data_IF_556717700749
#
_entry.id   IF_556717700749
#
_cell.length_a   1.000
_cell.length_b   1.000
_cell.length_c   1.000
_cell.angle_alpha   90.00
_cell.angle_beta   90.00
_cell.angle_gamma   90.00
#
_symmetry.space_group_name_H-M   'P 1'
#
loop_
_entity.id
_entity.type
_entity.pdbx_description
1 polymer ?
2 polymer ?
#
# COMPACT_ATOMS: atom_id res chain seq x y z
N UNK A 1 6.54 16.68 -32.09
CA UNK A 1 5.90 17.22 -30.86
C UNK A 1 5.88 16.16 -29.75
N UNK A 2 5.95 16.62 -28.50
CA UNK A 2 5.96 15.71 -27.33
C UNK A 2 4.89 16.04 -26.30
N UNK A 3 4.03 15.08 -26.00
CA UNK A 3 2.97 15.27 -25.00
C UNK A 3 3.20 14.42 -23.75
N UNK A 4 2.99 15.04 -22.58
CA UNK A 4 3.17 14.35 -21.31
C UNK A 4 2.02 13.41 -20.96
N UNK A 5 2.39 12.23 -20.46
CA UNK A 5 1.43 11.22 -20.05
C UNK A 5 1.89 10.68 -18.71
N UNK A 6 0.96 10.55 -17.77
CA UNK A 6 1.27 10.05 -16.45
C UNK A 6 1.13 8.53 -16.41
N UNK A 7 2.04 7.87 -15.69
CA UNK A 7 2.01 6.41 -15.59
C UNK A 7 2.09 5.91 -14.16
N UNK A 8 0.94 5.76 -13.50
CA UNK A 8 0.93 5.28 -12.12
C UNK A 8 1.43 3.84 -11.98
N UNK A 9 2.56 3.69 -11.29
CA UNK A 9 3.11 2.37 -11.03
C UNK A 9 3.01 2.22 -9.51
N UNK A 10 3.47 1.08 -8.99
CA UNK A 10 3.40 0.81 -7.56
C UNK A 10 4.76 0.82 -6.89
N UNK A 11 4.79 1.16 -5.61
CA UNK A 11 6.04 1.18 -4.89
C UNK A 11 6.79 -0.12 -5.14
N UNK A 12 6.05 -1.23 -5.11
CA UNK A 12 6.66 -2.53 -5.33
C UNK A 12 7.28 -2.60 -6.73
N UNK A 13 6.59 -2.05 -7.72
CA UNK A 13 7.11 -2.05 -9.09
C UNK A 13 8.45 -1.31 -9.15
N UNK A 14 8.45 -0.09 -8.60
CA UNK A 14 9.64 0.75 -8.59
C UNK A 14 10.73 0.11 -7.79
N UNK A 15 10.34 -0.62 -6.75
CA UNK A 15 11.30 -1.28 -5.88
C UNK A 15 12.13 -2.32 -6.59
N UNK A 16 11.46 -3.11 -7.40
CA UNK A 16 12.11 -4.18 -8.13
C UNK A 16 12.57 -3.71 -9.52
N UNK A 17 12.12 -2.51 -9.91
CA UNK A 17 12.49 -1.99 -11.21
C UNK A 17 11.94 -2.94 -12.27
N UNK A 18 10.67 -3.29 -12.12
CA UNK A 18 10.00 -4.21 -13.04
C UNK A 18 9.83 -3.65 -14.45
N UNK A 19 9.78 -4.56 -15.43
CA UNK A 19 9.61 -4.18 -16.82
C UNK A 19 8.15 -3.89 -17.11
N UNK A 20 7.56 -2.98 -16.34
CA UNK A 20 6.17 -2.60 -16.51
C UNK A 20 5.93 -2.31 -18.01
N UNK A 21 4.81 -2.79 -18.55
CA UNK A 21 4.49 -2.57 -19.97
C UNK A 21 3.00 -2.46 -20.27
N UNK A 22 2.57 -1.35 -20.88
CA UNK A 22 1.16 -1.18 -21.22
C UNK A 22 0.88 -0.57 -22.59
N UNK A 23 -0.37 -0.71 -23.02
CA UNK A 23 -0.82 -0.20 -24.31
C UNK A 23 -1.54 1.13 -24.12
N UNK A 24 -1.25 2.09 -25.00
CA UNK A 24 -1.86 3.42 -24.94
C UNK A 24 -2.51 3.82 -26.27
N UNK A 25 -3.59 4.59 -26.18
CA UNK A 25 -4.31 5.00 -27.37
C UNK A 25 -3.76 6.21 -28.11
N UNK A 26 -3.95 6.23 -29.43
CA UNK A 26 -3.48 7.32 -30.27
C UNK A 26 -4.32 7.40 -31.53
N UNK A 27 -3.79 8.07 -32.56
CA UNK A 27 -4.50 8.20 -33.82
C UNK A 27 -4.17 7.06 -34.79
N UNK A 28 -3.35 7.38 -35.79
CA UNK A 28 -2.96 6.39 -36.78
C UNK A 28 -3.00 6.93 -38.20
N UNK A 29 -2.77 6.07 -39.21
CA UNK A 29 -2.79 6.47 -40.62
C UNK A 29 -4.15 6.97 -41.09
N UNK A 30 -4.24 8.25 -41.43
CA UNK A 30 -5.46 8.89 -41.91
C UNK A 30 -6.60 8.89 -40.88
N UNK A 31 -6.33 9.44 -39.70
CA UNK A 31 -7.33 9.50 -38.64
C UNK A 31 -7.89 8.14 -38.24
N UNK A 32 -7.52 7.67 -37.04
CA UNK A 32 -7.97 6.38 -36.57
C UNK A 32 -8.24 6.29 -35.07
N UNK A 33 -8.26 5.06 -34.57
CA UNK A 33 -8.50 4.78 -33.16
C UNK A 33 -7.59 3.60 -32.77
N UNK A 34 -6.32 3.90 -32.50
CA UNK A 34 -5.36 2.87 -32.14
C UNK A 34 -5.08 2.73 -30.64
N UNK A 35 -4.26 1.72 -30.35
CA UNK A 35 -3.80 1.39 -29.00
C UNK A 35 -2.46 0.71 -29.23
N UNK A 36 -1.38 1.43 -28.98
CA UNK A 36 -0.03 0.90 -29.18
C UNK A 36 0.64 0.41 -27.89
N UNK A 37 1.17 -0.82 -27.93
CA UNK A 37 1.84 -1.43 -26.77
C UNK A 37 3.25 -0.88 -26.55
N UNK A 38 3.48 -0.30 -25.36
CA UNK A 38 4.79 0.26 -25.05
C UNK A 38 5.49 -0.48 -23.91
N UNK A 39 6.81 -0.49 -23.93
CA UNK A 39 7.61 -1.16 -22.90
C UNK A 39 8.48 -0.18 -22.09
N UNK A 40 8.19 -0.09 -20.79
CA UNK A 40 8.94 0.80 -19.91
C UNK A 40 9.85 0.04 -18.97
N UNK A 41 11.12 0.41 -18.94
CA UNK A 41 12.02 -0.29 -18.05
C UNK A 41 12.29 0.50 -16.79
N UNK A 42 11.61 0.13 -15.71
CA UNK A 42 11.81 0.78 -14.42
C UNK A 42 13.16 0.33 -13.90
N UNK A 43 13.68 1.08 -12.92
CA UNK A 43 14.95 0.77 -12.33
C UNK A 43 14.85 0.82 -10.81
N UNK A 44 15.39 -0.18 -10.13
CA UNK A 44 15.32 -0.17 -8.67
C UNK A 44 15.56 1.21 -8.10
N UNK A 45 14.51 1.82 -7.55
CA UNK A 45 14.67 3.12 -6.93
C UNK A 45 14.03 4.33 -7.59
N UNK A 46 13.79 4.21 -8.90
CA UNK A 46 13.20 5.32 -9.64
C UNK A 46 12.20 6.12 -8.83
N UNK A 47 12.42 7.42 -8.75
CA UNK A 47 11.52 8.30 -8.00
C UNK A 47 10.48 8.78 -8.98
N UNK A 48 9.26 9.01 -8.51
CA UNK A 48 8.19 9.48 -9.39
C UNK A 48 8.64 10.77 -10.02
N UNK A 49 8.05 11.12 -11.16
CA UNK A 49 8.44 12.35 -11.81
C UNK A 49 9.50 12.11 -12.86
N UNK A 50 10.22 11.00 -12.75
CA UNK A 50 11.26 10.70 -13.74
C UNK A 50 10.53 10.49 -15.05
N UNK A 51 11.26 10.65 -16.15
CA UNK A 51 10.65 10.50 -17.46
C UNK A 51 11.55 9.77 -18.43
N UNK A 52 10.95 8.85 -19.17
CA UNK A 52 11.67 8.08 -20.18
C UNK A 52 10.95 8.38 -21.49
N UNK A 53 11.73 8.60 -22.55
CA UNK A 53 11.19 8.90 -23.87
C UNK A 53 12.09 8.38 -24.99
N UNK A 67 6.05 10.14 -37.05
CA UNK A 67 4.91 9.77 -36.23
C UNK A 67 4.65 10.84 -35.16
N UNK A 68 4.19 10.40 -33.99
CA UNK A 68 3.90 11.30 -32.89
C UNK A 68 4.91 10.99 -31.77
N UNK A 69 5.01 11.87 -30.77
CA UNK A 69 5.96 11.63 -29.68
C UNK A 69 5.33 11.85 -28.30
N UNK A 70 5.56 10.89 -27.38
CA UNK A 70 5.00 10.95 -26.03
C UNK A 70 6.05 11.06 -24.93
N UNK A 71 5.79 11.91 -23.94
CA UNK A 71 6.69 12.11 -22.80
C UNK A 71 6.06 11.43 -21.59
N UNK A 72 6.71 10.37 -21.12
CA UNK A 72 6.22 9.60 -19.98
C UNK A 72 6.80 9.98 -18.63
N UNK A 73 5.93 10.19 -17.65
CA UNK A 73 6.34 10.55 -16.31
C UNK A 73 5.87 9.52 -15.28
N UNK A 74 6.82 8.73 -14.79
CA UNK A 74 6.54 7.69 -13.82
C UNK A 74 5.77 8.28 -12.64
N UNK A 75 4.68 7.63 -12.24
CA UNK A 75 3.87 8.12 -11.14
C UNK A 75 3.58 7.05 -10.08
N UNK A 76 3.87 7.38 -8.82
CA UNK A 76 3.67 6.45 -7.70
C UNK A 76 2.22 6.24 -7.26
N UNK A 77 1.65 5.07 -7.59
CA UNK A 77 0.27 4.75 -7.18
C UNK A 77 0.19 4.85 -5.66
N UNK A 78 -1.00 5.00 -5.11
CA UNK A 78 -1.10 5.11 -3.67
C UNK A 78 -0.99 3.75 -2.98
N UNK A 79 0.09 3.52 -2.23
CA UNK A 79 0.28 2.25 -1.54
C UNK A 79 -0.57 2.24 -0.28
N UNK A 80 -1.23 1.11 0.00
CA UNK A 80 -2.07 0.96 1.18
C UNK A 80 -1.38 0.90 2.53
N UNK A 81 -0.05 0.75 2.52
CA UNK A 81 0.66 0.69 3.80
C UNK A 81 1.82 1.67 3.98
N UNK A 82 2.55 1.92 2.89
CA UNK A 82 3.69 2.83 2.94
C UNK A 82 3.48 4.20 2.33
N UNK A 83 4.13 5.17 2.95
CA UNK A 83 4.12 6.56 2.50
C UNK A 83 5.62 6.74 2.32
N UNK A 84 6.03 7.04 1.09
CA UNK A 84 7.45 7.18 0.75
C UNK A 84 8.07 8.55 1.03
N UNK A 85 9.37 8.54 1.33
CA UNK A 85 10.12 9.77 1.61
C UNK A 85 11.46 9.63 0.93
N UNK A 86 11.46 9.76 -0.40
CA UNK A 86 12.70 9.62 -1.14
C UNK A 86 13.18 8.19 -1.11
N UNK A 87 14.09 7.89 -0.19
CA UNK A 87 14.57 6.53 -0.10
C UNK A 87 14.05 5.83 1.16
N UNK A 88 13.39 6.59 2.02
CA UNK A 88 12.82 6.03 3.24
C UNK A 88 11.37 5.65 3.05
N UNK A 89 10.90 4.68 3.84
CA UNK A 89 9.52 4.26 3.76
C UNK A 89 8.95 4.36 5.14
N UNK A 90 7.79 5.00 5.25
CA UNK A 90 7.15 5.13 6.52
C UNK A 90 5.88 4.30 6.53
N UNK A 91 5.68 3.59 7.63
CA UNK A 91 4.51 2.77 7.82
C UNK A 91 3.89 3.28 9.11
N UNK A 92 2.61 3.59 9.09
CA UNK A 92 1.95 4.08 10.30
C UNK A 92 1.11 3.00 11.00
N UNK A 93 1.67 2.34 12.01
CA UNK A 93 0.94 1.31 12.71
C UNK A 93 -0.02 1.97 13.71
N UNK A 94 -1.33 1.90 13.43
CA UNK A 94 -2.31 2.50 14.34
C UNK A 94 -2.46 1.61 15.58
N UNK A 95 -2.68 2.23 16.74
CA UNK A 95 -2.77 1.49 18.00
C UNK A 95 -4.00 1.77 18.89
N UNK A 96 -4.62 0.71 19.39
CA UNK A 96 -5.78 0.84 20.29
C UNK A 96 -5.31 1.57 21.53
N UNK A 97 -6.18 2.35 22.18
CA UNK A 97 -5.76 3.06 23.39
C UNK A 97 -5.04 2.13 24.38
N UNK A 98 -5.64 0.97 24.63
CA UNK A 98 -5.07 -0.01 25.58
C UNK A 98 -3.65 -0.43 25.23
N UNK A 99 -3.49 -1.01 24.04
CA UNK A 99 -2.18 -1.50 23.63
C UNK A 99 -1.17 -0.37 23.52
N UNK A 100 -1.65 0.85 23.70
CA UNK A 100 -0.81 2.03 23.61
C UNK A 100 -0.05 2.30 24.90
N UNK A 101 -0.50 1.69 25.99
CA UNK A 101 0.14 1.87 27.29
C UNK A 101 0.54 0.54 27.93
N UNK A 102 -0.13 -0.54 27.51
CA UNK A 102 0.16 -1.87 28.06
C UNK A 102 0.98 -2.76 27.13
N UNK A 103 0.96 -2.47 25.84
CA UNK A 103 1.74 -3.29 24.93
C UNK A 103 0.89 -3.83 23.81
N UNK A 104 1.53 -4.42 22.81
CA UNK A 104 0.81 -4.96 21.66
C UNK A 104 1.74 -5.94 21.00
N UNK A 105 1.23 -6.70 20.05
CA UNK A 105 2.06 -7.67 19.35
C UNK A 105 1.62 -7.87 17.92
N UNK A 106 1.48 -6.78 17.17
CA UNK A 106 1.05 -6.90 15.79
C UNK A 106 2.17 -7.46 14.90
N UNK A 107 1.96 -7.42 13.60
CA UNK A 107 2.94 -7.93 12.65
C UNK A 107 2.73 -7.19 11.33
N UNK A 108 3.81 -6.73 10.70
CA UNK A 108 3.70 -6.02 9.44
C UNK A 108 4.51 -6.67 8.30
N UNK A 109 4.11 -6.38 7.07
CA UNK A 109 4.77 -6.91 5.89
C UNK A 109 5.65 -5.86 5.25
N UNK A 110 6.95 -6.15 5.18
CA UNK A 110 7.90 -5.20 4.60
C UNK A 110 7.67 -5.03 3.13
N UNK A 111 8.24 -3.97 2.57
CA UNK A 111 8.10 -3.66 1.17
C UNK A 111 8.46 -4.79 0.25
N UNK A 112 9.31 -5.71 0.72
CA UNK A 112 9.69 -6.82 -0.12
C UNK A 112 9.15 -8.18 0.31
N UNK A 113 7.94 -8.21 0.84
CA UNK A 113 7.35 -9.49 1.20
C UNK A 113 7.64 -10.08 2.55
N UNK A 114 8.84 -9.85 3.07
CA UNK A 114 9.20 -10.37 4.37
C UNK A 114 8.20 -9.84 5.42
N UNK A 115 7.85 -10.65 6.41
CA UNK A 115 6.93 -10.16 7.43
C UNK A 115 7.82 -9.76 8.60
N UNK A 116 7.47 -8.63 9.23
CA UNK A 116 8.25 -8.10 10.33
C UNK A 116 7.46 -8.02 11.62
N UNK A 117 7.96 -8.65 12.67
CA UNK A 117 7.29 -8.63 13.97
C UNK A 117 7.51 -7.33 14.76
N UNK A 118 6.43 -6.60 15.00
CA UNK A 118 6.49 -5.37 15.78
C UNK A 118 5.87 -5.71 17.13
N UNK A 119 6.49 -5.25 18.22
CA UNK A 119 5.96 -5.57 19.55
C UNK A 119 6.56 -4.80 20.74
N UNK A 120 5.69 -4.32 21.61
CA UNK A 120 6.13 -3.60 22.81
C UNK A 120 5.40 -4.14 24.04
N UNK A 121 5.92 -3.73 25.20
CA UNK A 121 5.39 -4.12 26.50
C UNK A 121 5.51 -2.86 27.37
N UNK A 122 5.70 -1.73 26.68
CA UNK A 122 5.87 -0.42 27.33
C UNK A 122 5.09 0.65 26.58
N UNK A 123 4.49 1.59 27.32
CA UNK A 123 3.72 2.66 26.66
C UNK A 123 4.54 3.27 25.53
N UNK A 124 3.83 3.82 24.55
CA UNK A 124 4.48 4.40 23.39
C UNK A 124 3.97 5.82 23.18
N UNK A 125 4.89 6.75 22.93
CA UNK A 125 4.55 8.15 22.74
C UNK A 125 3.76 8.33 21.45
N UNK A 126 2.67 9.10 21.49
CA UNK A 126 1.82 9.36 20.34
C UNK A 126 2.44 9.37 18.96
N UNK A 127 3.71 9.73 18.83
CA UNK A 127 4.29 9.73 17.49
C UNK A 127 5.63 8.99 17.46
N UNK A 128 5.96 8.37 18.59
CA UNK A 128 7.20 7.60 18.75
C UNK A 128 7.40 6.69 17.54
N UNK A 129 8.64 6.63 17.05
CA UNK A 129 8.94 5.81 15.89
C UNK A 129 10.10 4.83 16.10
N UNK A 130 10.25 3.93 15.11
CA UNK A 130 11.31 2.93 15.10
C UNK A 130 11.91 2.90 13.71
N UNK A 131 13.21 3.11 13.61
CA UNK A 131 13.82 3.07 12.30
C UNK A 131 14.60 1.78 12.06
N UNK A 132 14.33 1.17 10.91
CA UNK A 132 14.98 -0.06 10.48
C UNK A 132 15.87 0.22 9.28
N UNK A 133 17.19 0.29 9.50
CA UNK A 133 18.18 0.55 8.47
C UNK A 133 18.13 -0.40 7.29
N UNK A 134 18.44 0.14 6.12
CA UNK A 134 18.46 -0.67 4.91
C UNK A 134 17.20 -1.46 4.66
N UNK A 135 16.06 -0.98 5.14
CA UNK A 135 14.84 -1.71 4.93
C UNK A 135 13.81 -0.87 4.16
N UNK A 136 14.30 0.16 3.47
CA UNK A 136 13.43 1.01 2.70
C UNK A 136 13.61 0.77 1.21
N UNK A 137 13.34 1.79 0.39
CA UNK A 137 13.46 1.70 -1.07
C UNK A 137 14.93 1.80 -1.50
N UNK A 138 15.27 1.17 -2.64
CA UNK A 138 16.68 1.25 -3.05
C UNK A 138 17.08 2.66 -3.49
N UNK A 139 18.37 2.96 -3.47
CA UNK A 139 18.88 4.27 -3.89
C UNK A 139 19.22 4.22 -5.37
N UNK A 140 18.54 5.04 -6.19
CA UNK A 140 18.81 5.03 -7.63
C UNK A 140 20.28 5.08 -8.03
N UNK A 141 21.02 6.04 -7.50
CA UNK A 141 22.43 6.16 -7.83
C UNK A 141 23.03 4.81 -7.53
N UNK A 142 23.41 4.57 -6.27
CA UNK A 142 23.97 3.29 -5.86
C UNK A 142 22.82 2.47 -5.26
N UNK A 143 22.18 1.62 -6.10
CA UNK A 143 21.06 0.78 -5.67
C UNK A 143 21.37 -0.35 -4.71
N UNK A 144 22.60 -0.84 -4.71
CA UNK A 144 22.96 -1.91 -3.80
C UNK A 144 22.75 -1.42 -2.37
N UNK A 145 22.30 -0.18 -2.25
CA UNK A 145 22.03 0.44 -0.96
C UNK A 145 20.55 0.84 -0.96
N UNK A 146 19.85 0.57 0.13
CA UNK A 146 18.45 0.91 0.24
C UNK A 146 18.34 1.98 1.32
N UNK A 147 17.21 2.69 1.36
CA UNK A 147 17.00 3.72 2.36
C UNK A 147 16.66 2.94 3.61
N UNK A 148 15.63 3.34 4.35
CA UNK A 148 15.26 2.54 5.52
C UNK A 148 13.81 2.75 5.91
N UNK A 149 13.25 1.74 6.55
CA UNK A 149 11.87 1.72 6.97
C UNK A 149 11.72 2.39 8.32
N UNK A 150 10.69 3.25 8.43
CA UNK A 150 10.37 3.95 9.68
C UNK A 150 8.96 3.53 10.03
N UNK A 151 8.74 3.00 11.23
CA UNK A 151 7.40 2.61 11.65
C UNK A 151 6.94 3.59 12.71
N UNK A 152 5.82 4.22 12.42
CA UNK A 152 5.24 5.24 13.28
C UNK A 152 4.02 4.69 14.01
N UNK A 153 4.01 4.81 15.33
CA UNK A 153 2.89 4.36 16.13
C UNK A 153 1.96 5.57 16.24
N UNK A 154 0.69 5.37 15.92
CA UNK A 154 -0.30 6.42 16.01
C UNK A 154 -1.40 5.95 16.97
N UNK A 155 -1.33 6.36 18.23
CA UNK A 155 -2.31 5.94 19.23
C UNK A 155 -3.71 6.53 19.04
N UNK A 156 -4.71 5.66 19.20
CA UNK A 156 -6.12 6.00 19.03
C UNK A 156 -6.83 6.21 20.37
N UNK A 157 -7.43 7.38 20.53
CA UNK A 157 -8.17 7.71 21.75
C UNK A 157 -9.66 7.44 21.59
N UNK A 158 -10.32 6.93 22.63
CA UNK A 158 -11.74 6.64 22.58
C UNK A 158 -12.40 8.00 22.66
N UNK A 159 -13.56 8.18 22.05
CA UNK A 159 -14.20 9.48 22.13
C UNK A 159 -14.65 9.71 23.57
N UNK A 160 -15.78 10.36 23.77
CA UNK A 160 -16.28 10.62 25.12
C UNK A 160 -16.13 9.37 26.00
N UNK A 161 -15.55 9.52 27.20
CA UNK A 161 -15.41 8.35 28.06
C UNK A 161 -16.39 8.33 29.22
N UNK A 162 -16.77 7.11 29.61
CA UNK A 162 -17.72 6.89 30.69
C UNK A 162 -17.22 7.25 32.08
N UNK A 163 -18.08 7.05 33.07
CA UNK A 163 -17.77 7.37 34.46
C UNK A 163 -16.63 6.51 34.98
N UNK A 164 -16.75 5.19 34.81
CA UNK A 164 -15.70 4.30 35.26
C UNK A 164 -14.39 4.85 34.72
N UNK A 165 -14.29 4.89 33.39
CA UNK A 165 -13.12 5.40 32.69
C UNK A 165 -12.46 6.56 33.43
N UNK A 166 -13.14 7.70 33.46
CA UNK A 166 -12.61 8.88 34.14
C UNK A 166 -12.15 8.54 35.55
N UNK A 167 -13.04 7.96 36.35
CA UNK A 167 -12.68 7.61 37.71
C UNK A 167 -11.35 6.84 37.73
N UNK A 168 -11.24 5.85 36.85
CA UNK A 168 -10.04 5.00 36.75
C UNK A 168 -8.74 5.75 36.50
N UNK A 169 -8.82 6.79 35.68
CA UNK A 169 -7.64 7.54 35.35
C UNK A 169 -7.02 8.24 36.57
N UNK A 170 -6.21 7.46 37.30
CA UNK A 170 -5.45 7.89 38.50
C UNK A 170 -4.44 6.81 38.85
N UNK B 1 23.91 48.54 -10.79
CA UNK B 1 23.85 47.12 -10.31
C UNK B 1 22.56 46.91 -9.50
N UNK B 2 22.68 46.21 -8.37
CA UNK B 2 21.56 45.93 -7.48
C UNK B 2 21.97 44.91 -6.42
N UNK B 3 22.00 45.34 -5.16
CA UNK B 3 22.38 44.46 -4.05
C UNK B 3 21.27 44.35 -3.02
N UNK B 4 20.51 43.25 -3.10
CA UNK B 4 19.39 42.99 -2.20
C UNK B 4 19.79 42.81 -0.74
N UNK B 5 18.90 43.23 0.17
CA UNK B 5 19.15 43.14 1.62
C UNK B 5 18.09 42.35 2.39
N UNK B 6 18.55 41.49 3.29
CA UNK B 6 17.66 40.69 4.12
C UNK B 6 17.00 41.63 5.12
N UNK B 7 15.67 41.60 5.20
CA UNK B 7 14.97 42.46 6.14
C UNK B 7 14.03 41.72 7.10
N UNK B 8 14.56 41.30 8.25
CA UNK B 8 13.81 40.57 9.27
C UNK B 8 12.65 41.35 9.89
N UNK B 9 11.49 40.71 9.98
CA UNK B 9 10.31 41.30 10.59
C UNK B 9 9.70 40.28 11.54
N UNK B 10 8.53 40.62 12.06
CA UNK B 10 7.83 39.75 12.98
C UNK B 10 6.47 39.49 12.39
N UNK B 11 6.00 38.26 12.50
CA UNK B 11 4.69 37.91 11.96
C UNK B 11 3.68 38.97 12.35
N UNK B 12 3.90 39.60 13.49
CA UNK B 12 3.02 40.65 13.96
C UNK B 12 3.02 41.80 12.96
N UNK B 13 4.20 42.35 12.72
CA UNK B 13 4.36 43.44 11.76
C UNK B 13 3.56 43.15 10.50
N UNK B 14 3.99 42.15 9.75
CA UNK B 14 3.32 41.78 8.53
C UNK B 14 1.80 41.69 8.69
N UNK B 15 1.36 41.31 9.89
CA UNK B 15 -0.06 41.16 10.17
C UNK B 15 -0.89 42.42 10.04
N UNK B 16 -0.54 43.40 10.86
CA UNK B 16 -1.26 44.66 10.90
C UNK B 16 -0.71 45.73 9.97
N UNK B 17 0.09 45.33 8.99
CA UNK B 17 0.66 46.30 8.07
C UNK B 17 1.27 47.44 8.86
N UNK B 18 2.46 47.22 9.37
CA UNK B 18 3.18 48.21 10.16
C UNK B 18 4.12 49.03 9.31
N UNK B 19 4.41 50.25 9.74
CA UNK B 19 5.35 51.09 9.02
C UNK B 19 6.66 51.06 9.80
N UNK B 20 7.62 50.31 9.25
CA UNK B 20 8.95 50.13 9.86
C UNK B 20 9.98 51.13 9.36
N UNK B 21 11.08 51.21 10.09
CA UNK B 21 12.19 52.09 9.76
C UNK B 21 13.46 51.57 10.45
N UNK B 22 14.60 52.18 10.12
CA UNK B 22 15.88 51.77 10.67
C UNK B 22 17.04 52.59 10.10
N UNK B 35 25.48 56.47 4.25
CA UNK B 35 24.44 56.22 5.24
C UNK B 35 23.10 56.90 4.91
N UNK B 36 22.00 56.16 5.08
CA UNK B 36 20.68 56.70 4.77
C UNK B 36 19.58 56.17 5.69
N UNK B 37 18.44 56.86 5.68
CA UNK B 37 17.29 56.49 6.50
C UNK B 37 16.13 56.05 5.59
N UNK B 38 15.76 54.78 5.70
CA UNK B 38 14.69 54.23 4.88
C UNK B 38 13.42 54.06 5.70
N UNK B 39 12.29 53.98 5.01
CA UNK B 39 11.01 53.81 5.67
C UNK B 39 10.09 52.92 4.83
N UNK B 40 9.75 51.75 5.39
CA UNK B 40 8.90 50.80 4.70
C UNK B 40 7.54 50.58 5.37
N UNK B 41 6.49 50.70 4.57
CA UNK B 41 5.11 50.51 5.02
C UNK B 41 4.67 49.11 4.58
N UNK B 42 4.79 48.17 5.53
CA UNK B 42 4.45 46.77 5.29
C UNK B 42 2.98 46.63 4.95
N UNK B 43 2.69 46.15 3.75
CA UNK B 43 1.30 45.95 3.35
C UNK B 43 0.71 44.82 4.18
N UNK B 44 -0.62 44.74 4.27
CA UNK B 44 -1.25 43.66 5.04
C UNK B 44 -1.19 42.32 4.31
N UNK B 45 -0.45 41.37 4.87
CA UNK B 45 -0.34 40.05 4.27
C UNK B 45 0.88 39.80 3.39
N UNK B 46 2.02 40.38 3.76
CA UNK B 46 3.26 40.20 3.00
C UNK B 46 3.95 39.01 3.59
N UNK B 47 4.42 38.10 2.73
CA UNK B 47 5.11 36.92 3.19
C UNK B 47 6.60 37.05 2.93
N UNK B 48 7.37 36.09 3.44
CA UNK B 48 8.81 36.12 3.27
C UNK B 48 9.19 36.20 1.79
N UNK B 49 10.05 37.14 1.47
CA UNK B 49 10.48 37.29 0.09
C UNK B 49 9.64 38.23 -0.77
N UNK B 50 9.01 39.23 -0.17
CA UNK B 50 8.24 40.18 -0.94
C UNK B 50 9.23 41.28 -1.34
N UNK B 51 9.31 41.57 -2.64
CA UNK B 51 10.23 42.56 -3.17
C UNK B 51 9.86 44.02 -2.92
N UNK B 52 10.86 44.80 -2.50
CA UNK B 52 10.71 46.22 -2.22
C UNK B 52 11.84 46.94 -2.93
N UNK B 53 11.57 47.40 -4.16
CA UNK B 53 12.56 48.09 -4.98
C UNK B 53 12.63 49.61 -4.88
N UNK B 54 13.75 50.10 -4.37
CA UNK B 54 13.97 51.54 -4.23
C UNK B 54 15.10 51.94 -5.18
N UNK B 55 14.76 52.59 -6.30
CA UNK B 55 15.75 53.03 -7.27
C UNK B 55 16.77 53.96 -6.61
N UNK B 56 18.01 53.47 -6.46
CA UNK B 56 19.07 54.26 -5.84
C UNK B 56 18.83 54.48 -4.35
N UNK B 68 23.09 53.24 -6.87
CA UNK B 68 23.02 51.81 -6.60
C UNK B 68 21.61 51.46 -6.13
N UNK B 69 20.86 50.76 -6.99
CA UNK B 69 19.48 50.38 -6.67
C UNK B 69 19.35 49.35 -5.56
N UNK B 70 18.81 49.80 -4.42
CA UNK B 70 18.62 48.95 -3.26
C UNK B 70 17.26 48.25 -3.28
N UNK B 71 17.29 46.94 -3.05
CA UNK B 71 16.09 46.12 -3.03
C UNK B 71 15.99 45.39 -1.70
N UNK B 72 14.82 45.40 -1.10
CA UNK B 72 14.64 44.74 0.19
C UNK B 72 13.91 43.40 0.15
N UNK B 73 14.62 42.35 0.55
CA UNK B 73 14.08 41.00 0.61
C UNK B 73 13.56 40.79 2.03
N UNK B 74 12.30 40.39 2.15
CA UNK B 74 11.72 40.18 3.47
C UNK B 74 12.02 38.86 4.16
N UNK B 75 12.34 38.96 5.44
CA UNK B 75 12.65 37.82 6.29
C UNK B 75 11.69 37.88 7.48
N UNK B 76 11.12 36.74 7.84
CA UNK B 76 10.20 36.71 8.97
C UNK B 76 10.85 35.98 10.16
N UNK B 77 11.27 36.75 11.16
CA UNK B 77 11.91 36.16 12.33
C UNK B 77 11.10 35.02 12.93
N UNK B 78 11.79 34.09 13.57
CA UNK B 78 11.11 32.96 14.19
C UNK B 78 10.07 33.53 15.14
N UNK B 79 9.01 32.79 15.37
CA UNK B 79 7.99 33.27 16.28
C UNK B 79 7.77 32.31 17.45
N UNK B 80 7.73 32.87 18.66
CA UNK B 80 7.53 32.24 19.96
C UNK B 80 6.46 31.15 20.03
N UNK B 81 5.32 31.41 19.41
CA UNK B 81 4.23 30.44 19.44
C UNK B 81 3.81 29.91 18.07
N UNK B 82 3.88 30.76 17.05
CA UNK B 82 3.41 30.33 15.76
C UNK B 82 4.43 29.88 14.72
N UNK B 83 3.91 29.18 13.71
CA UNK B 83 4.66 28.67 12.58
C UNK B 83 3.71 28.98 11.44
N UNK B 84 4.11 29.86 10.53
CA UNK B 84 3.25 30.27 9.44
C UNK B 84 3.24 29.27 8.31
N UNK B 85 2.07 29.13 7.68
CA UNK B 85 1.85 28.24 6.53
C UNK B 85 0.79 28.87 5.63
N UNK B 86 1.23 29.71 4.68
CA UNK B 86 0.33 30.38 3.77
C UNK B 86 -0.44 31.44 4.50
N UNK B 87 -1.76 31.46 4.34
CA UNK B 87 -2.58 32.43 5.03
C UNK B 87 -2.79 31.95 6.47
N UNK B 88 -2.32 30.76 6.78
CA UNK B 88 -2.53 30.20 8.12
C UNK B 88 -1.38 30.24 9.10
N UNK B 89 -1.74 30.15 10.37
CA UNK B 89 -0.76 30.13 11.44
C UNK B 89 -0.95 28.77 12.11
N UNK B 90 0.13 28.18 12.61
CA UNK B 90 0.04 26.89 13.26
C UNK B 90 0.58 26.96 14.68
N UNK B 91 -0.26 26.61 15.64
CA UNK B 91 0.16 26.62 17.04
C UNK B 91 -0.02 25.22 17.63
N UNK B 92 0.98 24.76 18.36
CA UNK B 92 0.92 23.43 18.96
C UNK B 92 0.82 23.52 20.47
N UNK B 93 -0.35 23.18 20.97
CA UNK B 93 -0.63 23.21 22.40
C UNK B 93 -0.15 21.93 23.08
N UNK B 94 0.64 22.07 24.14
CA UNK B 94 1.13 20.90 24.86
C UNK B 94 0.19 20.50 25.98
N UNK B 95 -0.33 19.28 25.93
CA UNK B 95 -1.23 18.79 26.98
C UNK B 95 -0.53 17.71 27.78
N UNK B 96 -1.07 17.41 28.94
CA UNK B 96 -0.53 16.37 29.79
C UNK B 96 -1.40 15.14 29.50
N UNK B 97 -0.97 13.99 29.99
CA UNK B 97 -1.73 12.79 29.73
C UNK B 97 -3.15 12.95 30.26
N UNK B 98 -3.28 13.32 31.53
CA UNK B 98 -4.61 13.51 32.11
C UNK B 98 -5.47 14.47 31.31
N UNK B 99 -4.92 15.61 30.89
CA UNK B 99 -5.74 16.57 30.15
C UNK B 99 -6.02 16.23 28.70
N UNK B 100 -5.27 15.29 28.13
CA UNK B 100 -5.50 14.91 26.75
C UNK B 100 -6.71 13.97 26.70
N UNK B 101 -7.07 13.41 27.85
CA UNK B 101 -8.19 12.48 27.98
C UNK B 101 -9.35 13.09 28.73
N UNK B 102 -9.04 13.85 29.77
CA UNK B 102 -10.05 14.46 30.62
C UNK B 102 -10.40 15.92 30.34
N UNK B 103 -9.91 16.49 29.25
CA UNK B 103 -10.26 17.87 28.93
C UNK B 103 -9.30 18.92 29.45
N UNK B 104 -9.52 20.18 29.06
CA UNK B 104 -8.62 21.24 29.51
C UNK B 104 -9.20 22.63 29.25
N UNK B 105 -8.41 23.64 29.60
CA UNK B 105 -8.79 25.03 29.43
C UNK B 105 -7.54 25.90 29.43
N UNK B 106 -6.99 26.10 28.24
CA UNK B 106 -5.79 26.90 28.11
C UNK B 106 -6.14 28.14 27.31
N UNK B 107 -5.13 28.99 27.10
CA UNK B 107 -5.27 30.24 26.37
C UNK B 107 -4.17 30.28 25.31
N UNK B 108 -4.16 31.32 24.49
CA UNK B 108 -3.15 31.48 23.46
C UNK B 108 -3.30 32.88 22.88
N UNK B 109 -2.24 33.67 22.95
CA UNK B 109 -2.26 35.05 22.42
C UNK B 109 -2.28 35.01 20.91
N UNK B 110 -3.40 35.42 20.34
CA UNK B 110 -3.56 35.43 18.89
C UNK B 110 -2.59 36.44 18.32
N UNK B 111 -2.37 36.37 17.01
CA UNK B 111 -1.43 37.27 16.33
C UNK B 111 -1.79 38.75 16.44
N UNK B 112 -3.08 39.04 16.43
CA UNK B 112 -3.59 40.41 16.51
C UNK B 112 -3.49 40.96 17.92
N UNK B 113 -3.18 40.10 18.89
CA UNK B 113 -3.04 40.56 20.26
C UNK B 113 -3.99 40.02 21.33
N UNK B 114 -5.27 39.87 20.98
CA UNK B 114 -6.27 39.37 21.93
C UNK B 114 -5.93 37.95 22.37
N UNK B 115 -6.62 37.45 23.40
CA UNK B 115 -6.38 36.08 23.85
C UNK B 115 -7.58 35.20 23.51
N UNK B 116 -7.28 33.99 23.05
CA UNK B 116 -8.28 33.01 22.61
C UNK B 116 -8.38 31.83 23.57
N UNK B 117 -9.60 31.43 23.94
CA UNK B 117 -9.75 30.29 24.85
C UNK B 117 -9.75 28.92 24.18
N UNK B 118 -8.79 28.08 24.60
CA UNK B 118 -8.66 26.73 24.09
C UNK B 118 -9.22 25.77 25.14
N UNK B 119 -10.49 25.40 25.00
CA UNK B 119 -11.10 24.48 25.95
C UNK B 119 -11.82 23.34 25.26
N UNK B 120 -11.76 22.18 25.91
CA UNK B 120 -12.33 20.94 25.42
C UNK B 120 -12.75 20.17 26.66
N UNK B 121 -13.74 19.28 26.53
CA UNK B 121 -14.18 18.49 27.68
C UNK B 121 -14.04 17.01 27.33
N UNK B 122 -14.01 16.73 26.04
CA UNK B 122 -13.88 15.38 25.51
C UNK B 122 -12.41 15.11 25.18
N UNK B 123 -11.98 13.84 25.31
CA UNK B 123 -10.59 13.51 24.99
C UNK B 123 -10.23 13.95 23.57
N UNK B 124 -8.93 14.18 23.35
CA UNK B 124 -8.42 14.64 22.05
C UNK B 124 -7.60 13.57 21.36
N UNK B 125 -7.79 13.43 20.05
CA UNK B 125 -7.00 12.48 19.28
C UNK B 125 -5.66 13.21 19.23
N UNK B 126 -4.62 12.64 19.85
CA UNK B 126 -3.29 13.26 19.89
C UNK B 126 -2.86 13.80 18.53
N UNK B 127 -3.36 13.14 17.49
CA UNK B 127 -3.03 13.48 16.12
C UNK B 127 -4.04 14.38 15.46
N UNK B 128 -4.94 14.93 16.26
CA UNK B 128 -5.99 15.77 15.73
C UNK B 128 -5.54 17.19 15.41
N UNK B 129 -6.43 17.97 14.81
CA UNK B 129 -6.19 19.37 14.47
C UNK B 129 -7.46 20.18 14.47
N UNK B 130 -7.60 21.07 15.45
CA UNK B 130 -8.77 21.91 15.53
C UNK B 130 -8.50 23.21 14.79
N UNK B 131 -9.49 23.66 14.02
CA UNK B 131 -9.37 24.87 13.20
C UNK B 131 -10.11 26.11 13.75
N UNK B 132 -9.39 27.21 13.96
CA UNK B 132 -10.02 28.44 14.48
C UNK B 132 -9.97 29.55 13.44
N UNK B 133 -11.04 29.69 12.63
CA UNK B 133 -11.22 30.67 11.54
C UNK B 133 -10.95 32.13 11.87
N UNK B 134 -10.44 32.84 10.86
CA UNK B 134 -10.16 34.27 11.00
C UNK B 134 -9.11 34.64 12.02
N UNK B 135 -8.40 33.64 12.50
CA UNK B 135 -7.36 33.88 13.47
C UNK B 135 -5.99 33.75 12.86
N UNK B 136 -5.94 33.60 11.54
CA UNK B 136 -4.67 33.47 10.87
C UNK B 136 -4.00 34.78 10.51
N UNK B 137 -3.50 34.85 9.29
CA UNK B 137 -2.83 36.04 8.80
C UNK B 137 -3.65 36.63 7.65
N UNK B 138 -3.54 37.95 7.41
CA UNK B 138 -4.26 38.63 6.34
C UNK B 138 -3.89 38.13 4.94
N UNK B 139 -4.86 37.62 4.18
CA UNK B 139 -4.61 37.10 2.83
C UNK B 139 -3.84 38.08 1.93
N UNK B 140 -3.22 37.56 0.87
CA UNK B 140 -2.47 38.43 -0.04
C UNK B 140 -3.40 39.28 -0.92
N UNK B 141 -4.66 38.85 -1.06
CA UNK B 141 -5.62 39.59 -1.88
C UNK B 141 -6.16 40.78 -1.08
N UNK B 142 -7.33 40.61 -0.46
CA UNK B 142 -7.89 41.69 0.32
C UNK B 142 -7.78 41.41 1.82
N UNK B 143 -6.92 42.16 2.52
CA UNK B 143 -6.67 42.06 3.96
C UNK B 143 -7.92 41.86 4.78
N UNK B 144 -9.08 42.10 4.16
CA UNK B 144 -10.33 41.89 4.84
C UNK B 144 -10.38 40.42 5.27
N UNK B 145 -9.80 39.57 4.41
CA UNK B 145 -9.74 38.13 4.64
C UNK B 145 -8.51 37.62 5.38
N UNK B 146 -8.68 36.55 6.15
CA UNK B 146 -7.60 35.96 6.94
C UNK B 146 -7.62 34.44 6.98
N UNK B 147 -6.43 33.85 6.94
CA UNK B 147 -6.32 32.40 7.01
C UNK B 147 -6.77 31.92 8.37
N UNK B 148 -6.91 30.61 8.53
CA UNK B 148 -7.34 30.05 9.79
C UNK B 148 -6.15 29.96 10.72
N UNK B 149 -6.40 29.55 11.95
CA UNK B 149 -5.35 29.35 12.93
C UNK B 149 -5.45 27.87 13.21
N UNK B 150 -4.40 27.11 12.93
CA UNK B 150 -4.47 25.68 13.17
C UNK B 150 -3.79 25.30 14.47
N UNK B 151 -4.49 24.54 15.28
CA UNK B 151 -3.93 24.12 16.57
C UNK B 151 -3.64 22.64 16.54
N UNK B 152 -2.42 22.27 16.91
CA UNK B 152 -2.01 20.87 16.94
C UNK B 152 -1.76 20.56 18.40
N UNK B 153 -1.52 19.30 18.72
CA UNK B 153 -1.30 18.93 20.11
C UNK B 153 -0.05 18.08 20.37
N UNK B 154 0.55 18.23 21.55
CA UNK B 154 1.72 17.44 21.93
C UNK B 154 1.42 16.84 23.30
N UNK B 155 0.73 15.70 23.32
CA UNK B 155 0.36 15.06 24.58
C UNK B 155 1.46 14.26 25.27
N UNK B 156 1.90 14.78 26.41
CA UNK B 156 2.95 14.16 27.22
C UNK B 156 2.49 12.81 27.79
N UNK B 157 2.73 11.72 27.05
CA UNK B 157 2.34 10.36 27.48
C UNK B 157 3.22 9.76 28.56
N UNK B 158 2.65 8.82 29.34
CA UNK B 158 3.41 8.18 30.41
C UNK B 158 4.61 7.56 29.71
N UNK B 159 5.67 7.27 30.46
CA UNK B 159 6.87 6.70 29.87
C UNK B 159 6.99 5.22 30.25
N UNK B 160 6.65 4.93 31.50
CA UNK B 160 6.68 3.60 32.06
C UNK B 160 5.39 3.50 32.85
N UNK B 161 5.04 2.33 33.36
CA UNK B 161 3.80 2.22 34.11
C UNK B 161 4.03 1.45 35.40
N UNK B 162 3.07 1.50 36.31
CA UNK B 162 3.18 0.77 37.58
C UNK B 162 2.02 -0.16 37.78
N UNK B 163 2.25 -1.16 38.63
CA UNK B 163 1.26 -2.18 38.96
C UNK B 163 -0.15 -1.59 39.03
N UNK B 164 -0.28 -0.51 39.79
CA UNK B 164 -1.54 0.18 39.96
C UNK B 164 -2.13 0.71 38.65
N UNK B 165 -1.43 1.67 38.03
CA UNK B 165 -1.88 2.26 36.78
C UNK B 165 -2.25 1.19 35.76
N UNK B 166 -1.40 0.17 35.64
CA UNK B 166 -1.64 -0.92 34.69
C UNK B 166 -3.04 -1.50 34.77
N UNK B 167 -3.40 -2.00 35.94
CA UNK B 167 -4.71 -2.60 36.15
C UNK B 167 -5.84 -1.66 35.74
N UNK B 168 -5.73 -0.40 36.15
CA UNK B 168 -6.75 0.61 35.85
C UNK B 168 -7.02 0.71 34.36
N UNK B 169 -5.97 0.86 33.56
CA UNK B 169 -6.14 0.94 32.12
C UNK B 169 -6.67 -0.42 31.61
N UNK B 170 -6.13 -1.51 32.16
CA UNK B 170 -6.54 -2.87 31.75
C UNK B 170 -8.02 -3.16 32.01
N UNK C 11 -1.99 -46.29 -3.12
CA UNK C 11 -1.63 -45.26 -4.15
C UNK C 11 -2.11 -43.87 -3.74
N UNK C 12 -3.40 -43.74 -3.46
CA UNK C 12 -3.93 -42.46 -3.00
C UNK C 12 -3.04 -42.10 -1.82
N UNK C 13 -2.49 -43.14 -1.20
CA UNK C 13 -1.63 -43.00 -0.04
C UNK C 13 -0.29 -42.34 -0.35
N UNK C 14 0.48 -42.87 -1.29
CA UNK C 14 1.76 -42.24 -1.61
C UNK C 14 1.54 -40.99 -2.45
N UNK C 15 0.37 -40.37 -2.26
CA UNK C 15 -0.02 -39.14 -2.95
C UNK C 15 -0.08 -37.99 -1.96
N UNK C 16 -0.92 -38.16 -0.94
CA UNK C 16 -1.11 -37.14 0.07
C UNK C 16 -0.06 -37.22 1.19
N UNK C 17 0.64 -38.35 1.27
CA UNK C 17 1.67 -38.52 2.28
C UNK C 17 1.33 -39.48 3.40
N UNK C 18 0.04 -39.75 3.58
CA UNK C 18 -0.48 -40.65 4.61
C UNK C 18 0.57 -41.60 5.19
N UNK C 19 0.71 -41.56 6.51
CA UNK C 19 1.66 -42.41 7.24
C UNK C 19 0.99 -43.73 7.62
N UNK C 20 1.62 -44.85 7.27
CA UNK C 20 1.04 -46.16 7.56
C UNK C 20 1.85 -46.98 8.56
N UNK C 21 1.20 -47.98 9.18
CA UNK C 21 1.84 -48.84 10.17
C UNK C 21 1.98 -50.28 9.69
N UNK C 22 3.10 -50.90 10.07
CA UNK C 22 3.41 -52.28 9.70
C UNK C 22 3.58 -53.17 10.94
N UNK C 39 7.56 -46.70 11.58
CA UNK C 39 7.19 -45.29 11.47
C UNK C 39 7.77 -44.65 10.20
N UNK C 40 7.22 -45.04 9.05
CA UNK C 40 7.67 -44.52 7.76
C UNK C 40 6.90 -43.28 7.35
N UNK C 41 7.61 -42.18 7.14
CA UNK C 41 6.99 -40.93 6.73
C UNK C 41 7.06 -40.76 5.23
N UNK C 42 6.07 -41.30 4.54
CA UNK C 42 6.00 -41.24 3.09
C UNK C 42 5.88 -39.78 2.66
N UNK C 43 6.99 -39.19 2.24
CA UNK C 43 6.99 -37.80 1.81
C UNK C 43 6.32 -37.68 0.44
N UNK C 44 5.14 -37.05 0.40
CA UNK C 44 4.35 -36.84 -0.82
C UNK C 44 5.15 -36.68 -2.11
N UNK C 45 4.85 -37.55 -3.09
CA UNK C 45 5.53 -37.51 -4.37
C UNK C 45 6.30 -38.79 -4.67
N UNK C 46 6.44 -39.64 -3.67
CA UNK C 46 7.18 -40.88 -3.82
C UNK C 46 6.57 -41.80 -4.86
N UNK C 47 7.43 -42.44 -5.63
CA UNK C 47 7.03 -43.37 -6.67
C UNK C 47 7.84 -44.65 -6.49
N UNK C 48 7.15 -45.75 -6.21
CA UNK C 48 7.77 -47.06 -5.99
C UNK C 48 9.25 -47.10 -6.36
N UNK C 49 10.12 -47.18 -5.35
CA UNK C 49 11.56 -47.22 -5.58
C UNK C 49 12.35 -46.51 -4.49
N UNK C 50 12.22 -47.01 -3.27
CA UNK C 50 12.91 -46.43 -2.12
C UNK C 50 13.54 -47.50 -1.23
N UNK C 73 12.29 -50.93 0.14
CA UNK C 73 11.71 -50.82 -1.19
C UNK C 73 10.23 -51.19 -1.21
N UNK C 74 9.39 -50.25 -1.64
CA UNK C 74 7.95 -50.47 -1.72
C UNK C 74 7.42 -50.22 -3.12
N UNK C 75 6.38 -50.97 -3.47
CA UNK C 75 5.77 -50.88 -4.78
C UNK C 75 4.39 -50.24 -4.71
N UNK C 76 3.84 -49.93 -5.89
CA UNK C 76 2.53 -49.30 -6.00
C UNK C 76 1.45 -50.36 -6.16
N UNK C 77 0.52 -50.39 -5.20
CA UNK C 77 -0.56 -51.36 -5.24
C UNK C 77 -1.42 -51.16 -6.50
N UNK C 78 -2.39 -52.06 -6.70
CA UNK C 78 -3.27 -51.97 -7.87
C UNK C 78 -4.37 -50.96 -7.66
N UNK C 79 -4.94 -50.52 -8.79
CA UNK C 79 -6.04 -49.56 -8.79
C UNK C 79 -6.92 -49.92 -9.98
N UNK C 80 -8.25 -49.88 -9.79
CA UNK C 80 -9.22 -50.20 -10.83
C UNK C 80 -9.15 -49.34 -12.08
N UNK C 81 -9.23 -48.02 -11.91
CA UNK C 81 -9.19 -47.12 -13.06
C UNK C 81 -7.86 -46.40 -13.32
N UNK C 82 -7.16 -45.97 -12.27
CA UNK C 82 -5.88 -45.27 -12.45
C UNK C 82 -4.67 -46.09 -12.85
N UNK C 83 -3.60 -45.36 -13.17
CA UNK C 83 -2.36 -45.97 -13.58
C UNK C 83 -1.36 -44.83 -13.70
N UNK C 84 -0.40 -44.79 -12.77
CA UNK C 84 0.58 -43.73 -12.82
C UNK C 84 1.64 -43.92 -13.89
N UNK C 85 2.25 -42.82 -14.27
CA UNK C 85 3.30 -42.80 -15.25
C UNK C 85 3.95 -41.47 -14.98
N UNK C 86 5.21 -41.49 -14.56
CA UNK C 86 5.86 -40.25 -14.26
C UNK C 86 4.99 -39.57 -13.23
N UNK C 87 4.85 -38.26 -13.32
CA UNK C 87 4.01 -37.54 -12.37
C UNK C 87 2.54 -37.62 -12.79
N UNK C 88 2.30 -38.11 -14.01
CA UNK C 88 0.96 -38.23 -14.58
C UNK C 88 0.09 -39.36 -14.06
N UNK C 89 -1.19 -39.30 -14.39
CA UNK C 89 -2.17 -40.32 -14.00
C UNK C 89 -3.09 -40.70 -15.14
N UNK C 90 -2.95 -41.91 -15.65
CA UNK C 90 -3.79 -42.36 -16.75
C UNK C 90 -5.06 -42.96 -16.17
N UNK C 91 -6.19 -42.71 -16.82
CA UNK C 91 -7.48 -43.21 -16.37
C UNK C 91 -8.34 -43.58 -17.57
N UNK C 92 -8.44 -44.87 -17.88
CA UNK C 92 -9.26 -45.29 -19.01
C UNK C 92 -10.73 -45.23 -18.59
N UNK C 93 -11.53 -44.53 -19.39
CA UNK C 93 -12.96 -44.37 -19.16
C UNK C 93 -13.67 -45.18 -20.22
N UNK C 94 -14.30 -46.29 -19.83
CA UNK C 94 -15.02 -47.19 -20.72
C UNK C 94 -16.34 -46.63 -21.29
N UNK C 95 -16.47 -46.72 -22.61
CA UNK C 95 -17.63 -46.22 -23.33
C UNK C 95 -18.28 -47.26 -24.22
N UNK C 96 -19.60 -47.19 -24.34
CA UNK C 96 -20.38 -48.09 -25.18
C UNK C 96 -20.17 -47.63 -26.62
N UNK C 97 -20.52 -48.46 -27.60
CA UNK C 97 -20.34 -48.08 -28.98
C UNK C 97 -21.20 -46.85 -29.29
N UNK C 98 -22.37 -46.78 -28.65
CA UNK C 98 -23.26 -45.65 -28.86
C UNK C 98 -22.58 -44.39 -28.35
N UNK C 99 -22.10 -44.45 -27.10
CA UNK C 99 -21.41 -43.34 -26.47
C UNK C 99 -20.25 -42.91 -27.37
N UNK C 100 -19.61 -43.90 -27.97
CA UNK C 100 -18.50 -43.66 -28.86
C UNK C 100 -18.95 -42.69 -29.92
N UNK C 101 -20.16 -42.89 -30.42
CA UNK C 101 -20.67 -42.04 -31.49
C UNK C 101 -21.56 -40.85 -31.13
N UNK C 102 -22.52 -41.05 -30.25
CA UNK C 102 -23.41 -39.96 -29.91
C UNK C 102 -22.87 -39.02 -28.87
N UNK C 103 -22.30 -39.58 -27.81
CA UNK C 103 -21.75 -38.77 -26.75
C UNK C 103 -22.09 -39.47 -25.47
N UNK C 104 -21.79 -38.86 -24.33
CA UNK C 104 -22.10 -39.48 -23.05
C UNK C 104 -22.08 -38.42 -21.97
N UNK C 105 -22.29 -38.86 -20.74
CA UNK C 105 -22.32 -37.97 -19.59
C UNK C 105 -21.99 -38.77 -18.34
N UNK C 106 -20.76 -38.65 -17.85
CA UNK C 106 -20.36 -39.40 -16.65
C UNK C 106 -19.65 -38.56 -15.60
N UNK C 107 -19.29 -39.20 -14.49
CA UNK C 107 -18.60 -38.52 -13.41
C UNK C 107 -17.51 -39.45 -12.90
N UNK C 108 -16.58 -38.90 -12.14
CA UNK C 108 -15.52 -39.72 -11.59
C UNK C 108 -14.70 -38.97 -10.55
N UNK C 109 -14.19 -39.72 -9.57
CA UNK C 109 -13.40 -39.17 -8.51
C UNK C 109 -11.92 -38.98 -8.89
N UNK C 110 -11.46 -37.74 -8.76
CA UNK C 110 -10.09 -37.42 -9.06
C UNK C 110 -9.32 -37.98 -7.89
N UNK C 111 -8.04 -38.28 -8.11
CA UNK C 111 -7.19 -38.82 -7.05
C UNK C 111 -7.25 -38.01 -5.73
N UNK C 112 -7.54 -36.71 -5.82
CA UNK C 112 -7.64 -35.84 -4.64
C UNK C 112 -8.83 -36.25 -3.80
N UNK C 113 -9.89 -36.66 -4.48
CA UNK C 113 -11.12 -37.03 -3.81
C UNK C 113 -12.22 -36.08 -4.26
N UNK C 114 -11.97 -35.39 -5.38
CA UNK C 114 -12.93 -34.45 -5.95
C UNK C 114 -13.68 -35.13 -7.08
N UNK C 115 -14.95 -34.79 -7.24
CA UNK C 115 -15.83 -35.35 -8.27
C UNK C 115 -15.75 -34.52 -9.56
N UNK C 116 -15.13 -35.07 -10.58
CA UNK C 116 -14.94 -34.37 -11.84
C UNK C 116 -15.84 -34.80 -13.00
N UNK C 117 -16.74 -33.91 -13.45
CA UNK C 117 -17.63 -34.26 -14.55
C UNK C 117 -16.88 -34.36 -15.87
N UNK C 118 -17.23 -35.36 -16.67
CA UNK C 118 -16.65 -35.60 -17.99
C UNK C 118 -17.86 -35.84 -18.86
N UNK C 119 -18.09 -35.00 -19.85
CA UNK C 119 -19.26 -35.18 -20.67
C UNK C 119 -19.16 -34.54 -22.03
N UNK C 120 -19.21 -35.36 -23.07
CA UNK C 120 -19.10 -34.85 -24.44
C UNK C 120 -20.30 -35.19 -25.32
N UNK C 121 -20.33 -34.61 -26.52
CA UNK C 121 -21.45 -34.80 -27.43
C UNK C 121 -21.05 -34.98 -28.91
N UNK C 122 -19.78 -35.34 -29.13
CA UNK C 122 -19.27 -35.56 -30.48
C UNK C 122 -18.60 -36.91 -30.49
N UNK C 123 -18.58 -37.58 -31.63
CA UNK C 123 -17.92 -38.89 -31.59
C UNK C 123 -16.48 -38.76 -31.08
N UNK C 124 -15.76 -39.89 -31.03
CA UNK C 124 -14.40 -39.88 -30.52
C UNK C 124 -13.53 -41.01 -31.05
N UNK C 125 -12.29 -40.70 -31.40
CA UNK C 125 -11.37 -41.71 -31.91
C UNK C 125 -11.00 -42.70 -30.80
N UNK C 126 -10.62 -43.93 -31.19
CA UNK C 126 -10.25 -45.02 -30.29
C UNK C 126 -9.36 -44.69 -29.10
N UNK C 127 -8.19 -44.14 -29.33
CA UNK C 127 -7.30 -43.82 -28.22
C UNK C 127 -7.26 -42.31 -27.98
N UNK C 128 -8.44 -41.68 -28.09
CA UNK C 128 -8.56 -40.24 -27.90
C UNK C 128 -8.57 -39.88 -26.43
N UNK C 129 -7.79 -38.87 -26.07
CA UNK C 129 -7.68 -38.49 -24.68
C UNK C 129 -7.96 -37.04 -24.39
N UNK C 130 -8.31 -36.80 -23.13
CA UNK C 130 -8.59 -35.48 -22.59
C UNK C 130 -7.62 -35.35 -21.42
N UNK C 131 -6.61 -34.47 -21.54
CA UNK C 131 -5.63 -34.31 -20.45
C UNK C 131 -5.77 -33.00 -19.66
N UNK C 132 -5.89 -33.12 -18.34
CA UNK C 132 -6.06 -31.98 -17.44
C UNK C 132 -4.75 -31.62 -16.71
N UNK C 133 -4.22 -30.40 -16.93
CA UNK C 133 -2.99 -29.96 -16.28
C UNK C 133 -3.10 -29.95 -14.77
N UNK C 134 -1.99 -30.22 -14.09
CA UNK C 134 -1.98 -30.23 -12.64
C UNK C 134 -3.12 -30.96 -11.97
N UNK C 135 -3.33 -32.20 -12.34
CA UNK C 135 -4.40 -33.01 -11.75
C UNK C 135 -3.91 -34.41 -11.51
N UNK C 136 -2.61 -34.61 -11.72
CA UNK C 136 -2.02 -35.92 -11.51
C UNK C 136 -1.27 -35.98 -10.20
N UNK C 137 -0.24 -36.82 -10.16
CA UNK C 137 0.58 -36.99 -8.96
C UNK C 137 1.57 -35.83 -8.82
N UNK C 138 1.90 -35.45 -7.58
CA UNK C 138 2.83 -34.35 -7.29
C UNK C 138 4.30 -34.65 -7.60
N UNK C 139 5.07 -33.59 -7.77
CA UNK C 139 6.48 -33.69 -8.09
C UNK C 139 7.35 -33.68 -6.84
N UNK C 140 8.21 -34.70 -6.68
CA UNK C 140 9.08 -34.77 -5.50
C UNK C 140 9.80 -33.44 -5.28
N UNK C 141 10.36 -32.88 -6.35
CA UNK C 141 11.04 -31.60 -6.27
C UNK C 141 10.29 -30.73 -5.29
N UNK C 142 8.96 -30.81 -5.35
CA UNK C 142 8.06 -30.04 -4.48
C UNK C 142 6.59 -30.30 -4.80
N UNK C 143 5.84 -30.81 -3.82
CA UNK C 143 4.41 -31.12 -3.94
C UNK C 143 3.50 -29.92 -4.18
N UNK C 144 4.07 -28.77 -4.50
CA UNK C 144 3.30 -27.55 -4.76
C UNK C 144 3.11 -27.41 -6.26
N UNK C 145 3.61 -28.41 -6.98
CA UNK C 145 3.52 -28.49 -8.43
C UNK C 145 3.42 -29.96 -8.78
N UNK C 146 2.35 -30.34 -9.47
CA UNK C 146 2.16 -31.74 -9.83
C UNK C 146 1.85 -32.02 -11.29
N UNK C 147 1.81 -33.31 -11.62
CA UNK C 147 1.53 -33.72 -12.98
C UNK C 147 0.08 -33.65 -13.40
N UNK C 148 -0.18 -34.15 -14.61
CA UNK C 148 -1.51 -34.14 -15.19
C UNK C 148 -2.26 -35.46 -15.08
N UNK C 149 -3.55 -35.39 -15.37
CA UNK C 149 -4.42 -36.53 -15.37
C UNK C 149 -4.81 -36.73 -16.83
N UNK C 150 -4.54 -37.90 -17.39
CA UNK C 150 -4.96 -38.16 -18.77
C UNK C 150 -6.16 -39.06 -18.69
N UNK C 151 -7.19 -38.74 -19.47
CA UNK C 151 -8.40 -39.55 -19.49
C UNK C 151 -8.43 -40.24 -20.84
N UNK C 152 -8.28 -41.56 -20.83
CA UNK C 152 -8.27 -42.37 -22.05
C UNK C 152 -9.65 -42.95 -22.25
N UNK C 153 -10.07 -43.20 -23.48
CA UNK C 153 -11.40 -43.77 -23.68
C UNK C 153 -11.33 -45.19 -24.24
N UNK C 154 -11.67 -46.19 -23.43
CA UNK C 154 -11.64 -47.58 -23.90
C UNK C 154 -13.07 -47.90 -24.33
N UNK C 155 -13.34 -47.72 -25.63
CA UNK C 155 -14.67 -47.95 -26.23
C UNK C 155 -14.95 -49.37 -26.74
N UNK C 156 -16.04 -49.95 -26.27
CA UNK C 156 -16.44 -51.30 -26.65
C UNK C 156 -17.02 -51.39 -28.06
N UNK C 157 -16.18 -51.64 -29.06
CA UNK C 157 -16.65 -51.76 -30.42
C UNK C 157 -17.32 -53.11 -30.68
N UNK C 158 -18.31 -53.13 -31.58
CA UNK C 158 -19.10 -54.30 -32.00
C UNK C 158 -18.25 -55.49 -32.35
N UNK C 159 -18.77 -56.69 -32.03
CA UNK C 159 -18.12 -57.97 -32.28
C UNK C 159 -18.86 -58.69 -33.41
N UNK C 160 -20.17 -58.42 -33.49
CA UNK C 160 -21.07 -58.98 -34.50
C UNK C 160 -22.31 -58.07 -34.56
N UNK C 161 -22.92 -57.97 -35.72
CA UNK C 161 -24.09 -57.11 -35.84
C UNK C 161 -25.39 -57.87 -36.05
N UNK C 162 -26.48 -57.27 -35.61
CA UNK C 162 -27.78 -57.90 -35.77
C UNK C 162 -28.39 -57.49 -37.10
N UNK C 163 -29.52 -58.09 -37.39
CA UNK C 163 -30.29 -57.90 -38.61
C UNK C 163 -30.60 -56.43 -38.92
N UNK C 164 -31.19 -55.73 -37.97
CA UNK C 164 -31.52 -54.33 -38.18
C UNK C 164 -30.28 -53.43 -38.20
N UNK C 165 -29.33 -53.72 -37.29
CA UNK C 165 -28.08 -52.99 -37.17
C UNK C 165 -27.44 -53.02 -38.53
N UNK C 166 -27.11 -54.24 -38.92
CA UNK C 166 -26.53 -54.51 -40.21
C UNK C 166 -27.69 -54.05 -41.08
N UNK C 167 -27.75 -52.75 -41.38
CA UNK C 167 -28.82 -52.18 -42.21
C UNK C 167 -28.98 -50.73 -41.81
N UNK C 168 -29.42 -50.53 -40.57
CA UNK C 168 -29.60 -49.19 -40.02
C UNK C 168 -28.26 -48.49 -40.07
N UNK C 169 -27.25 -49.27 -40.41
CA UNK C 169 -25.87 -48.80 -40.52
C UNK C 169 -25.65 -48.02 -41.83
N UNK C 170 -26.68 -47.26 -42.24
CA UNK C 170 -26.64 -46.44 -43.45
C UNK C 170 -27.14 -45.01 -43.18
N UNK D 1 -5.69 14.38 -23.25
CA UNK D 1 -6.14 13.17 -22.51
C UNK D 1 -6.21 11.92 -23.39
N UNK D 2 -5.18 11.07 -23.28
CA UNK D 2 -5.11 9.83 -24.05
C UNK D 2 -5.82 8.73 -23.25
N UNK D 3 -5.64 7.48 -23.67
CA UNK D 3 -6.24 6.37 -22.96
C UNK D 3 -5.15 5.48 -22.38
N UNK D 4 -5.02 5.51 -21.05
CA UNK D 4 -4.04 4.70 -20.33
C UNK D 4 -4.58 3.28 -20.18
N UNK D 5 -3.75 2.29 -20.47
CA UNK D 5 -4.17 0.89 -20.41
C UNK D 5 -3.04 0.00 -19.87
N UNK D 6 -3.06 -0.25 -18.56
CA UNK D 6 -2.06 -1.05 -17.87
C UNK D 6 -1.82 -2.44 -18.45
N UNK D 7 -0.76 -3.10 -17.99
CA UNK D 7 -0.44 -4.44 -18.47
C UNK D 7 0.82 -5.06 -17.80
#
# INVERSE_FOLDING_TARGET
>A
ETVQVNLPVSLEDLFVGKKKSFKIGRKGPHGASEKTQIDIQLKPGWKAGTKITYKNQGDYNPQTGRRKTLQFVIQEKSHPNFKRDGDDLIYTLPLSFKESLLGFSKTIQTIDGRTLPLSRVQPVQPSQTSTYPGQGMPTPKNPSQRGNLIVKYKVDYPISLNDAQKRAIDENF
>B
ETVQVNLPVSLEDLFVGKKKSFKIGRKGPHGASEKTQIDIQLKPGWKAGTKITYKNQGDYNPQTGRRKTLQFVIQEKSHPNFKRDGDDLIYTLPLSFKESLLGFSKTIQTIDGRTLPLSRVQPVQPSQTSTYPGQGMPTPKNPSQRGNLIVKYKVDYPISLNDAQKRAIDENF
>C
ETVQVNLPVSLEDLFVGKKKSFKIGRKGPHGASEKTQIDIQLKPGWKAGTKITYKNQGDYNPQTGRRKTLQFVIQEKSHPNFKRDGDDLIYTLPLSFKESLLGFSKTIQTIDGRTLPLSRVQPVQPSQTSTYPGQGMPTPKNPSQRGNLIVKYKVDYPISLNDAQKRAIDENF
>D
PTVEEVD
#
